data_IF_836928492481
#
_entry.id   IF_836928492481
#
_cell.length_a   1.000
_cell.length_b   1.000
_cell.length_c   1.000
_cell.angle_alpha   90.00
_cell.angle_beta   90.00
_cell.angle_gamma   90.00
#
_symmetry.space_group_name_H-M   'P 1'
#
loop_
_entity.id
_entity.type
_entity.pdbx_description
1 polymer ?
#
# COMPACT_ATOMS: atom_id res chain seq x y z
N UNK A 1 15.06 -31.01 20.88
CA UNK A 1 13.95 -30.12 20.18
C UNK A 1 13.47 -29.22 20.79
N UNK A 2 13.92 -27.98 20.12
CA UNK A 2 13.60 -26.73 20.49
C UNK A 2 11.68 -26.39 20.29
N UNK A 3 11.16 -26.41 21.87
CA UNK A 3 9.60 -25.74 21.65
C UNK A 3 9.32 -24.73 21.46
N UNK A 4 9.18 -24.59 20.06
CA UNK A 4 8.37 -23.55 19.36
C UNK A 4 6.92 -23.85 19.94
N UNK A 5 5.93 -23.07 19.78
CA UNK A 5 4.45 -23.10 19.98
C UNK A 5 3.78 -23.95 18.70
N UNK A 6 3.11 -24.60 18.74
CA UNK A 6 2.40 -25.48 18.09
C UNK A 6 1.74 -24.56 16.36
N UNK A 7 1.18 -23.76 16.45
CA UNK A 7 1.25 -21.98 16.16
C UNK A 7 2.05 -21.77 15.13
N UNK A 8 3.44 -22.20 15.51
CA UNK A 8 4.48 -21.54 14.90
C UNK A 8 4.73 -22.71 13.37
N UNK A 9 5.14 -24.28 13.91
CA UNK A 9 4.66 -25.16 13.08
C UNK A 9 3.55 -24.80 11.64
N UNK A 10 2.48 -24.22 11.92
CA UNK A 10 1.65 -24.33 11.30
C UNK A 10 1.81 -22.94 9.95
N UNK A 11 2.38 -22.11 10.78
CA UNK A 11 2.47 -20.80 9.76
C UNK A 11 3.53 -21.04 9.30
N UNK A 12 4.73 -21.73 9.10
CA UNK A 12 5.70 -22.51 8.29
C UNK A 12 4.85 -23.70 7.62
N UNK A 13 4.33 -24.08 7.90
CA UNK A 13 3.77 -25.41 6.57
C UNK A 13 2.67 -24.06 5.77
N UNK A 14 2.20 -23.33 6.12
CA UNK A 14 1.32 -22.20 5.34
C UNK A 14 2.44 -21.07 4.29
N UNK A 15 3.40 -21.13 4.90
CA UNK A 15 4.09 -20.09 4.64
C UNK A 15 4.63 -20.81 2.96
N UNK A 16 4.82 -22.22 2.84
CA UNK A 16 5.84 -23.16 2.30
C UNK A 16 4.67 -23.29 1.04
N UNK A 17 3.34 -23.79 1.75
CA UNK A 17 2.09 -24.18 1.00
C UNK A 17 2.26 -22.97 -0.18
N UNK A 18 1.88 -21.30 0.54
CA UNK A 18 2.22 -19.84 0.09
C UNK A 18 3.53 -20.15 -1.22
N UNK A 19 4.29 -20.29 -1.10
CA UNK A 19 5.45 -20.57 -1.82
C UNK A 19 5.76 -21.84 -3.19
N UNK A 20 5.07 -22.98 -2.84
CA UNK A 20 4.61 -24.06 -3.54
C UNK A 20 3.63 -23.71 -4.24
N UNK A 21 2.33 -22.75 -3.96
CA UNK A 21 1.38 -22.47 -5.01
C UNK A 21 2.27 -21.32 -5.73
N UNK A 22 2.61 -20.34 -5.50
CA UNK A 22 3.18 -19.14 -6.31
C UNK A 22 4.13 -19.68 -7.13
N UNK A 23 4.93 -21.10 -7.24
CA UNK A 23 5.55 -21.28 -8.23
C UNK A 23 4.84 -22.39 -9.08
N UNK A 24 3.68 -22.61 -8.67
CA UNK A 24 3.15 -23.75 -9.50
C UNK A 24 2.39 -22.36 -10.89
N UNK A 25 1.61 -21.12 -9.77
CA UNK A 25 1.22 -19.87 -10.65
C UNK A 25 1.79 -19.67 -11.53
N UNK A 26 3.23 -19.34 -11.11
CA UNK A 26 4.61 -19.07 -12.60
C UNK A 26 4.29 -19.72 -13.32
N UNK A 27 5.22 -21.33 -12.83
CA UNK A 27 5.13 -22.39 -13.97
C UNK A 27 3.87 -22.36 -15.30
N UNK A 28 2.42 -22.15 -14.86
CA UNK A 28 1.53 -22.03 -15.57
C UNK A 28 1.43 -20.62 -16.33
N UNK A 29 1.87 -19.42 -15.78
CA UNK A 29 1.74 -18.53 -16.61
C UNK A 29 3.12 -18.44 -17.40
N UNK A 30 4.28 -19.18 -17.40
CA UNK A 30 5.46 -19.13 -18.45
C UNK A 30 4.54 -20.60 -19.34
N UNK A 31 4.14 -21.51 -18.97
CA UNK A 31 3.44 -22.14 -20.39
C UNK A 31 2.10 -21.80 -20.78
N UNK A 32 1.26 -20.20 -20.36
CA UNK A 32 0.65 -19.73 -21.45
C UNK A 32 1.78 -18.39 -22.21
N UNK A 33 2.51 -17.90 -21.93
CA UNK A 33 3.30 -17.32 -22.42
C UNK A 33 4.03 -17.37 -24.31
N UNK A 34 4.50 -18.74 -24.45
CA UNK A 34 4.91 -19.49 -25.23
C UNK A 34 4.10 -19.46 -26.98
N UNK A 35 3.04 -19.30 -26.50
CA UNK A 35 2.25 -19.37 -27.69
C UNK A 35 1.67 -17.79 -28.56
N UNK A 36 2.11 -17.08 -28.25
CA UNK A 36 1.26 -15.63 -28.97
C UNK A 36 2.43 -14.85 -29.67
N UNK A 37 3.02 -15.24 -30.65
CA UNK A 37 3.47 -14.11 -32.16
C UNK A 37 2.57 -14.26 -32.79
N UNK A 38 1.97 -12.75 -33.11
CA UNK A 38 1.90 -12.27 -34.63
C UNK A 38 0.53 -11.23 -34.64
N UNK A 39 0.96 -9.67 -35.04
CA UNK A 39 0.31 -8.86 -35.73
C UNK A 39 -1.04 -8.33 -35.40
N UNK A 40 -0.49 -6.58 -36.00
CA UNK A 40 -1.51 -5.58 -35.52
C UNK A 40 -2.69 -5.81 -36.99
N UNK A 41 -3.62 -5.13 -36.31
CA UNK A 41 -3.95 -3.60 -36.89
C UNK A 41 -5.42 -3.15 -36.47
N UNK A 42 -5.84 -1.58 -36.14
CA UNK A 42 -6.73 -0.86 -36.25
C UNK A 42 -7.97 -1.14 -35.67
N UNK A 43 -8.82 -0.47 -34.50
CA UNK A 43 -10.23 -0.07 -34.57
C UNK A 43 -11.07 -0.66 -33.46
N UNK A 44 -10.69 0.09 -32.03
CA UNK A 44 -11.52 0.32 -30.66
C UNK A 44 -10.44 0.19 -29.27
N UNK A 45 -10.75 2.00 -28.95
CA UNK A 45 -9.37 1.93 -28.05
C UNK A 45 -9.37 1.92 -26.47
N UNK A 46 -11.08 0.95 -26.27
CA UNK A 46 -11.02 0.06 -25.13
C UNK A 46 -10.44 -1.63 -25.49
N UNK A 47 -10.52 -1.79 -26.63
CA UNK A 47 -9.55 -3.14 -26.55
C UNK A 47 -8.63 -3.21 -26.75
N UNK A 48 -7.37 -2.60 -27.12
CA UNK A 48 -6.35 -2.90 -27.35
C UNK A 48 -5.17 -2.55 -26.16
N UNK A 49 -5.89 -2.48 -25.15
CA UNK A 49 -4.74 -2.44 -24.11
C UNK A 49 -4.67 -3.81 -23.42
N UNK A 50 -3.28 -4.28 -23.14
CA UNK A 50 -3.06 -5.63 -22.63
C UNK A 50 -3.82 -5.81 -21.31
N UNK A 51 -4.38 -7.06 -21.09
CA UNK A 51 -5.48 -7.33 -20.06
C UNK A 51 -4.19 -6.84 -18.72
N UNK A 52 -2.89 -7.35 -18.30
CA UNK A 52 -2.48 -6.40 -17.34
C UNK A 52 -2.84 -5.02 -16.98
N UNK A 53 -2.97 -4.29 -18.27
CA UNK A 53 -2.53 -2.87 -18.13
C UNK A 53 -4.47 -2.48 -18.08
N UNK A 54 -5.22 -3.13 -18.04
CA UNK A 54 -6.35 -3.10 -17.57
C UNK A 54 -7.16 -3.73 -16.21
N UNK A 55 -6.27 -4.67 -15.86
CA UNK A 55 -6.44 -5.04 -14.70
C UNK A 55 -5.59 -3.94 -13.60
N UNK A 56 -4.55 -3.67 -14.06
CA UNK A 56 -3.58 -2.89 -12.83
C UNK A 56 -4.68 -1.29 -12.86
N UNK A 57 -5.00 -1.44 -13.62
CA UNK A 57 -5.96 0.04 -14.00
C UNK A 57 -7.38 0.35 -13.25
N UNK A 58 -7.96 -1.14 -13.19
CA UNK A 58 -9.02 -1.30 -11.84
C UNK A 58 -9.05 -1.67 -10.40
N UNK A 59 -7.43 -1.82 -10.55
CA UNK A 59 -6.62 -2.04 -9.15
C UNK A 59 -6.44 -0.68 -8.69
N UNK A 60 -6.07 0.36 -9.73
CA UNK A 60 -5.26 1.95 -8.96
C UNK A 60 -6.82 2.36 -8.49
N UNK A 61 -8.06 2.06 -8.96
CA UNK A 61 -9.19 2.66 -8.84
C UNK A 61 -9.89 2.09 -7.60
N UNK A 62 -9.70 0.96 -7.29
CA UNK A 62 -10.22 0.30 -5.83
C UNK A 62 -9.34 0.82 -4.96
N UNK A 63 -7.59 0.89 -5.32
CA UNK A 63 -7.56 1.25 -4.33
C UNK A 63 -7.28 2.91 -4.09
N UNK A 64 -7.55 3.81 -5.41
CA UNK A 64 -7.93 5.09 -4.81
C UNK A 64 -9.72 5.38 -3.83
N UNK A 65 -10.32 4.36 -4.20
CA UNK A 65 -11.37 4.59 -3.22
C UNK A 65 -11.21 3.87 -2.15
N UNK A 66 -10.57 3.11 -1.65
CA UNK A 66 -10.07 2.80 0.13
C UNK A 66 -9.31 4.01 0.16
N UNK A 67 -8.70 4.89 -0.22
CA UNK A 67 -8.02 5.94 0.24
C UNK A 67 -9.32 7.05 0.64
N UNK A 68 -8.89 7.75 1.67
CA UNK A 68 -9.32 8.98 2.09
C UNK A 68 -8.87 9.83 1.27
N UNK A 69 -10.16 11.04 0.66
CA UNK A 69 -9.54 12.07 -0.14
C UNK A 69 -9.09 13.45 0.85
N UNK A 70 -10.12 13.51 1.98
CA UNK A 70 -9.02 14.56 3.12
C UNK A 70 -8.72 13.40 4.35
N UNK A 71 -7.74 14.34 4.77
CA UNK A 71 -7.17 13.87 6.16
C UNK A 71 -7.36 15.10 6.98
N UNK A 72 -7.67 14.92 8.26
CA UNK A 72 -7.86 15.73 9.49
C UNK A 72 -6.72 15.52 9.66
N UNK A 73 -5.80 16.52 10.10
CA UNK A 73 -4.63 16.52 11.28
C UNK A 73 -4.35 16.86 12.53
N UNK A 74 -4.12 16.16 13.26
CA UNK A 74 -3.70 16.94 14.82
C UNK A 74 -3.20 18.31 14.50
N UNK A 75 -3.54 19.40 14.71
CA UNK A 75 -2.71 20.47 14.01
C UNK A 75 -1.87 20.57 15.27
N UNK A 76 -0.58 21.24 15.15
CA UNK A 76 1.17 21.55 16.42
C UNK A 76 0.21 22.27 17.04
N UNK A 77 0.42 21.43 18.34
CA UNK A 77 0.34 22.11 19.40
C UNK A 77 1.30 23.20 20.48
N UNK A 78 0.38 24.96 19.90
CA UNK A 78 1.19 25.76 20.25
C UNK A 78 0.94 26.19 21.97
N UNK A 79 1.92 25.37 22.40
CA UNK A 79 2.39 25.38 23.90
C UNK A 79 3.73 25.38 24.39
N UNK A 80 3.92 25.80 25.70
CA UNK A 80 5.40 25.36 26.04
C UNK A 80 5.84 24.14 26.54
N UNK A 81 4.84 23.58 26.96
CA UNK A 81 5.22 22.09 27.40
C UNK A 81 4.07 21.01 26.78
N UNK A 82 4.32 20.87 25.07
CA UNK A 82 3.08 19.60 24.63
C UNK A 82 3.17 18.00 24.67
N UNK A 83 2.09 17.75 25.70
CA UNK A 83 2.07 16.51 25.71
C UNK A 83 3.22 15.07 24.76
N UNK A 84 4.03 14.62 25.09
CA UNK A 84 5.13 14.32 24.27
C UNK A 84 3.77 13.15 23.49
N UNK A 85 2.76 12.54 23.17
CA UNK A 85 2.40 11.40 22.98
C UNK A 85 1.17 12.27 21.55
N UNK A 86 0.67 13.74 22.19
CA UNK A 86 0.44 15.03 21.54
C UNK A 86 1.41 15.28 20.21
N UNK A 87 2.83 15.81 20.54
CA UNK A 87 3.78 15.92 19.87
C UNK A 87 4.07 14.28 18.45
N UNK A 88 4.07 13.28 19.01
CA UNK A 88 4.33 12.14 18.19
C UNK A 88 3.06 12.05 16.89
N UNK A 89 2.17 12.12 17.80
CA UNK A 89 0.94 11.74 16.81
C UNK A 89 0.58 13.42 15.91
N UNK A 90 0.53 14.39 16.12
CA UNK A 90 0.79 15.50 15.06
C UNK A 90 2.09 15.11 13.87
N UNK A 91 3.34 14.56 14.52
CA UNK A 91 4.33 14.42 13.68
C UNK A 91 4.01 12.94 12.54
N UNK A 92 3.33 12.00 13.26
CA UNK A 92 2.87 10.92 12.51
C UNK A 92 1.65 11.49 11.44
N UNK A 93 0.76 12.52 11.96
CA UNK A 93 -0.10 12.89 11.03
C UNK A 93 0.45 13.59 9.86
N UNK A 94 1.22 14.69 10.30
CA UNK A 94 2.00 15.14 8.52
C UNK A 94 2.45 13.94 7.67
N UNK A 95 3.13 13.24 8.36
CA UNK A 95 4.08 12.10 7.85
C UNK A 95 3.01 11.38 6.89
N UNK A 96 2.07 10.82 7.14
CA UNK A 96 1.03 9.82 6.97
C UNK A 96 -0.26 10.91 5.87
N UNK A 97 -0.30 12.59 5.79
CA UNK A 97 -1.05 13.18 4.79
C UNK A 97 0.14 13.08 4.35
N UNK A 98 1.57 13.83 3.92
CA UNK A 98 2.48 13.73 3.03
C UNK A 98 2.08 12.42 2.29
N UNK A 99 2.73 11.32 2.82
CA UNK A 99 2.38 9.77 2.19
C UNK A 99 1.08 9.46 1.22
N UNK A 100 -0.57 9.93 2.02
CA UNK A 100 -1.28 9.92 1.14
C UNK A 100 -1.43 10.81 0.16
N UNK A 101 -0.57 12.57 0.33
CA UNK A 101 -1.02 13.28 -0.89
C UNK A 101 -0.05 12.45 -2.21
N UNK A 102 1.09 12.04 -1.87
CA UNK A 102 1.70 11.64 -2.55
C UNK A 102 1.47 9.95 -3.31
N UNK A 103 0.71 9.48 -2.43
CA UNK A 103 0.53 8.01 -3.08
C UNK A 103 -0.93 8.29 -4.24
N UNK A 104 -1.61 8.81 -3.47
CA UNK A 104 -3.24 9.51 -4.48
C UNK A 104 -2.37 10.21 -5.72
N UNK A 105 -1.58 10.98 -5.84
CA UNK A 105 -1.32 11.75 -6.66
C UNK A 105 -0.66 10.47 -7.64
N UNK A 106 0.65 9.72 -7.11
CA UNK A 106 0.65 8.66 -8.18
C UNK A 106 -0.15 7.73 -8.56
N UNK A 107 -1.30 7.43 -8.08
CA UNK A 107 -2.27 6.35 -8.32
C UNK A 107 -3.37 7.35 -9.39
N UNK A 108 -3.37 8.44 -9.32
CA UNK A 108 -3.80 9.44 -10.09
C UNK A 108 -3.10 9.18 -11.46
N UNK A 109 -2.05 9.78 -11.36
CA UNK A 109 -1.18 9.88 -12.28
C UNK A 109 -0.61 8.77 -13.26
N UNK A 110 -0.98 7.67 -12.41
CA UNK A 110 -1.25 6.18 -13.29
C UNK A 110 -2.39 6.04 -14.48
N UNK A 111 -3.21 6.45 -13.47
CA UNK A 111 -4.70 6.82 -14.03
C UNK A 111 -4.89 7.21 -15.73
N UNK A 112 -4.04 9.00 -14.95
CA UNK A 112 -4.20 9.33 -16.60
C UNK A 112 -3.20 8.92 -17.94
N UNK A 113 -2.15 7.94 -17.46
CA UNK A 113 -0.70 7.33 -18.35
C UNK A 113 -1.76 6.11 -18.78
N UNK A 114 -2.92 5.77 -18.12
CA UNK A 114 -3.34 4.43 -19.12
C UNK A 114 -5.09 5.20 -19.88
N UNK A 115 -5.09 6.18 -19.67
CA UNK A 115 -6.17 6.99 -20.52
C UNK A 115 -4.86 7.84 -21.77
N UNK A 116 -3.94 8.14 -21.92
CA UNK A 116 -3.09 8.52 -22.60
C UNK A 116 -3.24 10.05 -22.47
N UNK A 117 -3.66 10.43 -21.43
CA UNK A 117 -3.72 11.79 -21.06
C UNK A 117 -2.14 12.61 -20.75
N UNK A 118 -1.31 11.41 -20.13
CA UNK A 118 0.26 11.79 -19.88
C UNK A 118 1.31 11.17 -20.13
N UNK A 119 1.88 11.90 -20.55
CA UNK A 119 3.15 11.24 -21.23
C UNK A 119 4.29 10.34 -20.05
N UNK A 120 4.30 9.27 -20.18
CA UNK A 120 5.04 7.95 -19.20
C UNK A 120 6.44 8.92 -18.62
N UNK A 121 6.33 9.23 -17.27
CA UNK A 121 7.82 9.40 -17.26
C UNK A 121 8.42 8.31 -17.04
N UNK A 122 10.18 8.31 -16.30
CA UNK A 122 10.83 7.41 -16.06
C UNK A 122 10.02 6.69 -14.68
N UNK A 123 9.82 8.13 -13.47
CA UNK A 123 9.15 7.30 -11.95
C UNK A 123 7.98 6.96 -12.21
N UNK A 124 6.86 6.87 -12.98
CA UNK A 124 5.70 6.16 -13.64
C UNK A 124 6.02 4.72 -14.30
N UNK A 125 6.56 4.97 -14.78
CA UNK A 125 7.23 3.33 -15.35
C UNK A 125 7.61 2.21 -14.16
N UNK A 126 8.79 3.12 -13.32
CA UNK A 126 9.25 2.54 -11.88
C UNK A 126 8.01 2.12 -11.77
N UNK A 127 7.29 2.64 -11.12
CA UNK A 127 6.25 2.71 -9.99
C UNK A 127 5.04 1.29 -10.96
N UNK A 128 4.35 2.29 -12.20
CA UNK A 128 3.81 0.74 -12.59
C UNK A 128 4.71 -0.90 -12.89
N UNK A 129 5.89 -0.71 -13.16
CA UNK A 129 6.82 -2.17 -12.80
C UNK A 129 6.32 -2.49 -11.96
N UNK A 130 6.56 -1.79 -10.67
CA UNK A 130 6.45 -2.24 -9.24
C UNK A 130 5.10 -2.83 -8.75
N UNK A 131 4.22 -1.85 -8.99
CA UNK A 131 2.49 -2.37 -8.69
C UNK A 131 2.29 -3.60 -10.08
N UNK A 132 2.67 -4.23 -10.81
CA UNK A 132 2.43 -5.19 -11.49
C UNK A 132 2.93 -6.26 -11.11
N UNK A 133 4.00 -6.19 -10.72
CA UNK A 133 4.94 -7.33 -9.91
C UNK A 133 4.24 -7.48 -7.94
N UNK A 134 3.34 -6.62 -7.88
CA UNK A 134 2.44 -6.94 -6.88
C UNK A 134 2.87 -6.08 -5.76
N UNK A 135 4.81 -5.55 -6.11
CA UNK A 135 5.55 -4.84 -5.06
C UNK A 135 5.21 -3.58 -4.37
N UNK A 136 5.67 -3.03 -2.95
CA UNK A 136 5.57 -1.83 -2.68
C UNK A 136 6.77 -0.88 -3.56
N UNK A 137 6.59 0.28 -4.11
CA UNK A 137 7.27 1.03 -4.16
C UNK A 137 8.21 1.79 -3.47
N UNK A 138 9.51 1.61 -3.85
CA UNK A 138 10.72 2.45 -2.77
C UNK A 138 9.99 3.77 -2.50
N UNK A 139 9.57 4.40 -2.96
CA UNK A 139 9.40 5.84 -2.46
C UNK A 139 7.83 5.89 -1.66
N UNK A 140 7.20 4.62 -1.79
CA UNK A 140 6.21 4.41 -0.36
C UNK A 140 6.72 3.96 0.93
N UNK A 141 7.27 3.54 0.52
CA UNK A 141 8.05 2.68 1.96
C UNK A 141 9.06 4.04 2.94
N UNK A 142 7.87 4.63 3.30
CA UNK A 142 8.28 5.46 3.96
C UNK A 142 8.75 5.27 5.90
N UNK A 143 8.04 3.97 6.21
CA UNK A 143 7.54 3.02 7.66
C UNK A 143 7.86 1.48 6.85
N UNK A 144 8.47 1.13 8.29
CA UNK A 144 9.07 -0.48 8.48
C UNK A 144 7.97 -1.49 7.35
N UNK A 145 7.88 -1.96 6.56
CA UNK A 145 6.84 -2.92 6.36
C UNK A 145 7.60 -4.21 5.74
N UNK A 146 6.55 -5.66 6.12
CA UNK A 146 7.37 -6.62 5.66
C UNK A 146 7.65 -7.14 4.73
N UNK A 147 8.69 -7.43 4.03
CA UNK A 147 9.45 -7.24 2.88
C UNK A 147 8.39 -8.67 2.22
N UNK A 148 7.77 -9.24 2.44
CA UNK A 148 6.64 -10.21 1.53
C UNK A 148 5.60 -9.82 1.71
N UNK A 149 5.25 -8.09 2.18
CA UNK A 149 3.87 -7.65 2.33
C UNK A 149 3.59 -7.01 0.93
N UNK A 150 2.24 -7.64 0.70
CA UNK A 150 1.94 -7.59 -0.92
C UNK A 150 0.79 -5.58 -1.14
N UNK A 151 1.10 -5.56 -2.48
CA UNK A 151 0.74 -3.60 -2.22
C UNK A 151 -0.60 -3.80 -1.82
N UNK A 152 -1.70 -4.25 -2.48
CA UNK A 152 -3.23 -4.69 -1.72
C UNK A 152 -3.04 -4.67 -0.51
N UNK A 153 -2.18 -5.70 -0.12
CA UNK A 153 -2.38 -5.84 1.74
C UNK A 153 -1.86 -4.26 2.01
N UNK A 154 -0.65 -3.32 1.63
CA UNK A 154 -0.15 -2.28 2.03
C UNK A 154 -1.25 -1.17 2.09
N UNK A 155 -2.06 -1.00 0.84
CA UNK A 155 -3.05 -0.19 0.75
C UNK A 155 -4.18 -0.21 1.74
N UNK A 156 -4.59 -1.07 2.06
CA UNK A 156 -5.30 -1.89 2.73
C UNK A 156 -4.79 -1.42 4.58
N UNK A 157 -3.66 -1.64 4.63
CA UNK A 157 -3.05 -1.22 5.55
C UNK A 157 -3.24 0.25 6.20
N UNK A 158 -2.79 0.99 4.99
CA UNK A 158 -2.17 1.93 5.10
C UNK A 158 -3.76 2.93 5.31
N UNK A 159 -4.85 2.65 4.87
CA UNK A 159 -6.03 3.44 5.21
C UNK A 159 -6.49 2.96 6.45
N UNK A 160 -6.34 1.90 7.03
CA UNK A 160 -6.55 1.29 8.62
C UNK A 160 -5.82 2.31 9.53
N UNK A 161 -4.58 2.92 8.99
CA UNK A 161 -3.31 3.28 9.52
C UNK A 161 -4.26 4.75 9.84
N UNK A 162 -4.69 5.70 8.63
CA UNK A 162 -4.97 6.79 8.32
C UNK A 162 -6.58 6.92 9.22
N UNK A 163 -7.51 6.01 8.86
CA UNK A 163 -8.75 6.16 10.17
C UNK A 163 -8.09 5.72 11.32
N UNK A 164 -7.30 5.11 12.03
CA UNK A 164 -6.59 5.52 13.02
C UNK A 164 -6.53 6.75 13.46
N UNK A 165 -5.40 7.16 12.63
CA UNK A 165 -5.07 8.45 13.01
C UNK A 165 -6.35 10.07 12.85
N UNK A 166 -7.43 9.68 12.30
CA UNK A 166 -8.34 10.43 12.43
C UNK A 166 -8.93 10.27 13.61
N UNK A 167 -9.21 9.12 13.99
CA UNK A 167 -10.30 8.55 15.31
C UNK A 167 -9.42 9.35 16.22
N UNK A 168 -7.68 9.29 16.13
CA UNK A 168 -7.06 10.16 17.82
C UNK A 168 -7.01 11.58 17.40
N UNK A 169 -7.77 12.12 16.43
CA UNK A 169 -7.57 13.37 16.30
C UNK A 169 -8.43 13.92 16.66
N UNK A 170 -9.80 13.29 15.82
CA UNK A 170 -11.38 13.43 16.69
C UNK A 170 -11.71 13.57 18.30
N UNK A 171 -10.79 12.42 18.66
CA UNK A 171 -11.41 12.36 20.13
C UNK A 171 -10.19 12.62 21.10
N UNK A 172 -11.03 13.76 22.41
CA UNK A 172 -10.19 14.12 23.16
C UNK A 172 -9.16 13.53 24.49
N UNK A 173 -9.41 12.00 23.65
CA UNK A 173 -8.65 11.07 24.50
C UNK A 173 -6.95 10.62 24.57
N UNK A 174 -6.66 11.87 24.34
CA UNK A 174 -5.00 11.75 24.62
C UNK A 174 -5.00 11.43 26.00
N UNK A 175 -5.18 11.45 27.25
CA UNK A 175 -5.33 10.80 28.28
C UNK A 175 -5.94 9.45 28.33
N UNK A 176 -6.91 9.11 27.31
CA UNK A 176 -6.82 7.39 27.90
C UNK A 176 -6.45 6.57 27.14
N UNK A 177 -5.74 7.11 25.66
CA UNK A 177 -4.35 6.27 25.45
C UNK A 177 -3.39 5.48 26.34
N UNK A 178 -3.17 6.31 27.74
CA UNK A 178 -2.08 6.13 27.90
C UNK A 178 -2.35 4.51 29.15
N UNK A 179 -3.80 4.17 29.06
CA UNK A 179 -3.56 2.67 29.59
C UNK A 179 -4.23 1.52 28.62
N UNK A 180 -3.45 1.63 27.39
CA UNK A 180 -3.56 0.56 26.44
C UNK A 180 -2.16 0.43 25.51
N UNK A 181 -1.01 0.52 26.71
CA UNK A 181 0.02 0.51 26.42
C UNK A 181 0.65 -0.93 25.68
N UNK A 182 -0.30 -2.01 25.46
CA UNK A 182 -0.11 -3.03 25.39
C UNK A 182 0.08 -4.15 23.54
N UNK A 183 -0.39 -2.78 23.10
CA UNK A 183 -0.85 -2.61 21.87
C UNK A 183 -0.21 -2.06 20.91
N UNK A 184 0.84 -1.04 21.27
CA UNK A 184 1.13 0.36 20.62
C UNK A 184 2.62 0.32 19.43
N UNK A 185 3.04 -1.71 19.51
CA UNK A 185 4.97 -1.64 18.76
C UNK A 185 4.46 -1.80 17.59
N UNK A 186 3.62 -1.66 17.22
CA UNK A 186 3.03 -1.96 15.69
C UNK A 186 2.65 -0.61 15.25
N UNK A 187 2.74 0.47 15.65
CA UNK A 187 1.83 1.39 15.53
C UNK A 187 2.42 3.12 15.28
N UNK A 188 4.11 3.24 15.10
CA UNK A 188 5.20 3.78 14.70
C UNK A 188 5.53 4.19 13.53
N UNK A 189 5.24 4.94 12.11
CA UNK A 189 5.65 4.82 10.89
C UNK A 189 6.97 5.42 11.66
N UNK A 190 8.13 5.26 12.50
CA UNK A 190 8.86 5.90 12.64
C UNK A 190 9.58 4.69 13.53
N UNK A 191 9.74 3.87 13.53
CA UNK A 191 10.27 2.42 14.31
C UNK A 191 11.34 1.74 13.05
#
# INVERSE_FOLDING_TARGET
MAQLPPTAERVIAIAQGDELLGKLRKMRTQADDDDESAAATSKSQTSRQPAWMRQLFDRCKEWLALLPEKFNNIPVQSGENPDPLYRLFSREGVIGRRLLNQVRRDLSDTVRVFQGELKQTNHLRSLMSSLTKGTIPNHWRVYQVPKAMAVSGWVANFAKRLAQLDNIAGVDNLARCVKSQNTLNSFCILR
#
